data_IF_561037809237
#
_entry.id   IF_561037809237
#
_cell.length_a   1.000
_cell.length_b   1.000
_cell.length_c   1.000
_cell.angle_alpha   90.00
_cell.angle_beta   90.00
_cell.angle_gamma   90.00
#
_symmetry.space_group_name_H-M   'P 1'
#
loop_
_entity.id
_entity.type
_entity.pdbx_description
1 polymer ?
#
# COMPACT_ATOMS: atom_id res chain seq x y z
N UNK A 1 2.88 -14.53 -20.77
CA UNK A 1 4.45 -15.12 -20.64
C UNK A 1 4.92 -14.87 -19.49
N UNK A 2 4.28 -16.32 -18.70
CA UNK A 2 4.99 -15.83 -17.40
C UNK A 2 6.39 -17.23 -17.60
N UNK A 3 7.84 -16.81 -16.61
CA UNK A 3 8.93 -17.79 -17.00
C UNK A 3 8.40 -18.88 -15.97
N UNK A 4 8.29 -20.17 -16.31
CA UNK A 4 8.67 -21.40 -15.24
C UNK A 4 9.93 -21.98 -14.72
N UNK A 5 11.05 -21.56 -16.08
CA UNK A 5 12.46 -21.83 -15.65
C UNK A 5 13.38 -21.03 -15.81
N UNK A 6 14.76 -21.17 -15.52
CA UNK A 6 16.02 -20.22 -16.49
C UNK A 6 16.89 -21.79 -16.30
N UNK A 7 17.68 -21.43 -17.39
CA UNK A 7 18.81 -22.88 -17.62
C UNK A 7 20.03 -22.02 -17.59
N UNK A 8 21.26 -22.83 -16.97
CA UNK A 8 22.41 -21.70 -16.90
C UNK A 8 23.21 -21.80 -18.52
N UNK A 9 22.55 -22.42 -19.37
CA UNK A 9 23.05 -22.16 -20.80
C UNK A 9 22.40 -20.82 -21.47
N UNK A 10 21.12 -20.28 -20.73
CA UNK A 10 20.96 -18.58 -21.00
C UNK A 10 18.94 -19.37 -21.91
N UNK A 11 18.89 -20.83 -21.76
CA UNK A 11 17.43 -20.47 -22.35
C UNK A 11 16.43 -20.05 -21.39
N UNK A 12 15.27 -19.59 -21.18
CA UNK A 12 14.40 -19.30 -20.86
C UNK A 12 12.96 -20.00 -21.37
N UNK A 13 12.59 -20.42 -20.25
CA UNK A 13 11.05 -21.47 -20.67
C UNK A 13 9.89 -20.83 -19.86
N UNK A 14 9.04 -20.66 -20.73
CA UNK A 14 7.81 -20.19 -20.72
C UNK A 14 6.62 -21.61 -19.81
N UNK A 15 5.45 -21.04 -19.02
CA UNK A 15 4.84 -22.07 -18.91
C UNK A 15 3.62 -22.54 -20.60
N UNK A 16 4.12 -22.07 -21.58
CA UNK A 16 3.25 -22.42 -22.59
C UNK A 16 4.16 -23.45 -23.31
N UNK A 17 5.35 -23.63 -22.55
CA UNK A 17 6.29 -24.69 -23.02
C UNK A 17 7.72 -24.02 -24.34
N UNK A 18 7.01 -22.67 -24.64
CA UNK A 18 8.06 -21.90 -25.03
C UNK A 18 9.29 -21.27 -24.74
N UNK A 19 10.34 -21.23 -25.51
CA UNK A 19 11.61 -21.10 -25.04
C UNK A 19 12.64 -20.32 -26.21
N UNK A 20 12.91 -18.96 -24.87
CA UNK A 20 14.01 -18.16 -25.68
C UNK A 20 15.60 -18.21 -25.13
N UNK A 21 16.54 -18.10 -26.16
CA UNK A 21 18.00 -17.28 -25.22
C UNK A 21 17.46 -16.21 -25.01
N UNK A 22 18.71 -15.84 -23.68
CA UNK A 22 18.40 -14.39 -23.10
C UNK A 22 19.51 -14.19 -22.27
N UNK A 23 20.13 -12.53 -22.41
CA UNK A 23 21.73 -12.32 -21.89
C UNK A 23 21.45 -11.82 -20.46
N UNK A 24 20.00 -10.93 -20.84
CA UNK A 24 19.62 -9.99 -19.46
C UNK A 24 17.83 -10.35 -18.84
N UNK A 25 17.99 -10.55 -17.61
CA UNK A 25 16.51 -10.67 -17.40
C UNK A 25 16.40 -9.46 -16.55
N UNK A 26 15.29 -8.51 -16.35
CA UNK A 26 14.98 -6.99 -15.88
C UNK A 26 13.50 -7.72 -15.24
N UNK A 27 13.59 -7.51 -14.03
CA UNK A 27 12.35 -7.51 -12.81
C UNK A 27 11.38 -6.60 -12.66
N UNK A 28 10.55 -6.45 -13.61
CA UNK A 28 9.58 -5.39 -13.43
C UNK A 28 8.28 -5.48 -12.82
N UNK A 29 8.44 -6.19 -11.36
CA UNK A 29 7.43 -6.16 -10.85
C UNK A 29 7.37 -5.67 -9.92
N UNK A 30 7.32 -4.13 -9.93
CA UNK A 30 6.95 -3.39 -8.92
C UNK A 30 7.90 -3.02 -7.85
N UNK A 31 7.31 -2.62 -6.56
CA UNK A 31 7.77 -2.09 -5.64
C UNK A 31 7.07 -2.56 -4.24
N UNK A 32 7.32 -2.76 -3.42
CA UNK A 32 6.78 -2.75 -1.53
C UNK A 32 7.08 -1.60 -1.06
N UNK A 33 6.40 -1.45 0.31
CA UNK A 33 6.23 -0.24 0.88
C UNK A 33 7.11 -0.64 2.06
N UNK A 34 8.45 -0.02 2.57
CA UNK A 34 9.26 -0.29 3.11
C UNK A 34 9.46 1.11 4.42
N UNK A 35 9.04 1.20 5.00
CA UNK A 35 9.71 2.30 6.47
C UNK A 35 10.25 1.84 7.69
N UNK A 36 11.93 1.86 6.84
CA UNK A 36 12.92 1.27 7.97
C UNK A 36 13.05 2.24 9.33
N UNK A 37 12.87 3.30 9.47
CA UNK A 37 13.01 4.60 10.09
C UNK A 37 12.27 4.24 11.34
N UNK A 38 10.37 3.99 11.16
CA UNK A 38 9.52 4.08 11.41
C UNK A 38 9.02 2.98 12.14
N UNK A 39 9.33 2.74 13.78
CA UNK A 39 8.79 1.63 14.46
C UNK A 39 8.02 2.33 15.44
N UNK A 40 6.40 1.77 15.14
CA UNK A 40 5.89 1.91 15.60
C UNK A 40 4.92 0.83 16.80
N UNK A 41 5.99 -0.45 17.29
CA UNK A 41 5.42 -1.51 18.06
C UNK A 41 4.82 -1.97 17.55
N UNK A 42 4.54 -2.61 16.30
CA UNK A 42 3.17 -3.09 15.30
C UNK A 42 1.88 -2.65 15.15
N UNK A 43 1.44 -0.68 15.64
CA UNK A 43 0.89 -0.72 15.61
C UNK A 43 0.20 -0.11 14.22
N UNK A 44 1.54 0.26 12.70
CA UNK A 44 1.37 -0.13 11.90
C UNK A 44 2.35 -1.05 11.36
N UNK A 45 1.48 -1.51 10.18
CA UNK A 45 2.00 -2.78 9.63
C UNK A 45 2.50 -2.47 8.14
N UNK A 46 2.42 -3.64 7.57
CA UNK A 46 2.77 -3.60 6.20
C UNK A 46 2.65 -4.74 6.24
N UNK A 47 1.63 -5.16 5.20
CA UNK A 47 1.06 -6.73 4.76
C UNK A 47 0.31 -6.72 3.50
N UNK A 48 1.21 -7.83 2.58
CA UNK A 48 0.67 -8.06 1.21
C UNK A 48 0.90 -6.58 0.21
N UNK A 49 1.52 -5.62 0.45
CA UNK A 49 1.93 -4.68 0.02
C UNK A 49 0.77 -3.51 0.54
N UNK A 50 0.13 -3.49 1.58
CA UNK A 50 -0.48 -2.32 2.11
C UNK A 50 -0.27 -2.31 3.75
N UNK A 51 -0.24 -0.72 3.99
CA UNK A 51 0.09 -0.16 5.05
C UNK A 51 -1.18 -0.09 5.85
N UNK A 52 -1.04 -0.63 7.03
CA UNK A 52 -2.28 -0.52 7.71
C UNK A 52 -2.46 -0.62 9.54
N UNK A 53 -3.16 -0.62 10.06
CA UNK A 53 -4.66 -0.05 9.73
C UNK A 53 -4.46 1.61 9.68
N UNK A 54 -5.19 1.85 8.61
CA UNK A 54 -5.03 3.51 8.37
C UNK A 54 -6.75 3.85 7.90
N UNK A 55 -7.22 4.96 8.77
CA UNK A 55 -8.31 5.92 8.49
C UNK A 55 -8.08 6.22 6.93
N UNK A 56 -9.20 5.76 6.26
CA UNK A 56 -8.71 6.86 4.60
C UNK A 56 -7.68 7.16 4.15
N UNK A 57 -6.65 5.49 4.46
CA UNK A 57 -5.09 5.37 4.13
C UNK A 57 -4.25 6.76 4.48
N UNK A 58 -4.47 7.32 5.34
CA UNK A 58 -3.88 8.70 5.71
C UNK A 58 -3.26 8.32 7.91
N UNK A 59 -4.46 8.16 8.53
CA UNK A 59 -3.83 8.17 9.39
C UNK A 59 -4.18 6.27 10.13
N UNK A 60 -3.18 6.37 11.10
CA UNK A 60 -3.32 5.40 12.42
C UNK A 60 -4.20 5.23 13.49
N UNK A 61 -5.30 4.77 13.16
CA UNK A 61 -6.44 5.07 13.95
C UNK A 61 -5.89 5.21 15.70
N UNK A 62 -4.96 4.24 16.04
CA UNK A 62 -4.03 4.85 17.46
C UNK A 62 -2.74 5.35 17.32
N UNK A 63 -2.67 5.99 16.58
CA UNK A 63 -1.62 7.20 16.67
C UNK A 63 -2.22 8.74 15.69
N UNK A 64 -3.42 8.84 15.78
CA UNK A 64 -3.62 10.02 15.38
C UNK A 64 -4.32 11.31 16.17
N UNK A 65 -3.77 12.12 15.34
CA UNK A 65 -2.85 12.97 14.66
C UNK A 65 -1.90 12.89 14.26
N UNK A 66 -0.79 12.35 15.70
CA UNK A 66 0.87 12.53 15.68
C UNK A 66 1.45 11.81 14.43
N UNK A 67 0.82 11.00 13.92
CA UNK A 67 1.18 9.98 12.68
C UNK A 67 0.46 10.44 11.61
N UNK A 68 0.56 10.38 9.94
CA UNK A 68 -0.05 10.46 8.99
C UNK A 68 0.86 10.14 7.84
N UNK A 69 0.14 9.56 7.01
CA UNK A 69 0.88 8.74 5.42
C UNK A 69 0.34 9.97 4.60
N UNK A 70 0.97 10.23 3.27
CA UNK A 70 1.04 11.21 2.30
C UNK A 70 1.23 9.86 1.07
N UNK A 71 0.20 10.21 0.05
CA UNK A 71 0.65 9.26 -1.23
C UNK A 71 0.81 7.95 -1.19
N UNK A 72 0.07 7.07 -0.22
CA UNK A 72 0.18 5.45 -0.61
C UNK A 72 -0.66 5.28 -1.72
N UNK A 73 -1.99 5.71 -2.14
CA UNK A 73 -2.57 5.14 -2.92
C UNK A 73 -2.07 5.29 -4.51
N UNK A 74 -1.89 4.22 -5.27
CA UNK A 74 -0.98 4.09 -6.24
C UNK A 74 -1.17 4.38 -7.47
N UNK A 75 -2.94 4.21 -7.86
CA UNK A 75 -3.91 3.87 -9.04
C UNK A 75 -4.56 5.36 -9.12
N UNK A 76 -4.00 6.73 -8.77
CA UNK A 76 -4.80 7.68 -8.51
C UNK A 76 -3.98 8.87 -9.00
N UNK A 77 -4.90 10.38 -9.19
CA UNK A 77 -4.29 11.45 -10.14
C UNK A 77 -3.67 12.36 -8.77
N UNK A 78 -2.35 11.62 -8.92
CA UNK A 78 -1.35 11.74 -7.60
C UNK A 78 -0.93 13.06 -6.90
N UNK A 79 -1.23 14.32 -7.63
CA UNK A 79 -0.78 15.82 -7.52
C UNK A 79 -1.99 15.83 -6.89
N UNK A 80 -3.32 15.55 -7.22
CA UNK A 80 -4.29 16.04 -6.25
C UNK A 80 -4.52 15.40 -4.99
N UNK A 81 -4.03 13.99 -5.34
CA UNK A 81 -4.67 13.37 -3.98
C UNK A 81 -3.69 13.93 -3.06
N UNK A 82 -2.44 13.91 -3.12
CA UNK A 82 -1.70 14.37 -2.04
C UNK A 82 -1.57 16.05 -1.46
N UNK A 83 -2.34 16.56 -3.20
CA UNK A 83 -2.60 18.31 -2.03
C UNK A 83 -3.81 18.10 -1.11
N UNK A 84 -5.01 16.93 -1.34
CA UNK A 84 -6.04 16.97 -0.58
C UNK A 84 -5.79 16.68 0.74
N UNK A 85 -4.89 15.18 0.86
CA UNK A 85 -4.74 14.38 1.71
C UNK A 85 -3.35 15.76 2.72
N UNK A 86 -2.34 16.11 2.15
CA UNK A 86 -1.59 17.74 2.83
C UNK A 86 -2.97 18.50 3.75
N UNK A 87 -3.66 19.12 2.95
CA UNK A 87 -4.61 20.08 3.52
C UNK A 87 -5.44 19.66 4.38
N UNK A 88 -5.56 18.18 4.18
CA UNK A 88 -6.74 17.61 5.30
C UNK A 88 -5.97 17.29 6.68
N UNK A 89 -4.47 16.57 6.36
CA UNK A 89 -3.33 16.82 7.67
C UNK A 89 -3.49 18.34 7.99
N UNK A 90 -3.07 19.19 7.27
CA UNK A 90 -2.91 20.53 7.97
C UNK A 90 -4.07 20.92 8.85
N UNK A 91 -5.27 20.92 7.88
CA UNK A 91 -6.34 20.81 8.82
C UNK A 91 -6.59 20.31 10.31
N UNK A 92 -6.11 19.37 10.32
CA UNK A 92 -6.29 18.15 11.26
C UNK A 92 -5.34 18.84 12.67
N UNK A 93 -4.02 18.86 12.36
CA UNK A 93 -3.03 19.23 13.10
C UNK A 93 -3.33 20.73 13.69
N UNK A 94 -3.95 21.54 12.47
CA UNK A 94 -4.11 22.63 13.18
C UNK A 94 -5.75 23.00 14.24
N UNK A 95 -6.52 22.00 14.73
CA UNK A 95 -7.65 21.59 14.91
C UNK A 95 -8.59 22.40 14.07
N UNK A 96 -8.68 22.93 13.24
CA UNK A 96 -9.34 23.31 12.23
C UNK A 96 -10.50 22.17 11.23
N UNK A 97 -9.93 20.92 11.46
CA UNK A 97 -11.19 19.67 11.57
C UNK A 97 -10.43 18.81 12.03
N UNK A 98 -12.12 18.27 13.14
CA UNK A 98 -12.16 17.27 13.76
C UNK A 98 -11.97 16.01 13.35
N UNK A 99 -11.19 15.00 13.38
CA UNK A 99 -10.95 13.61 13.46
C UNK A 99 -12.23 12.78 14.01
N UNK A 100 -12.79 11.86 13.79
CA UNK A 100 -13.62 11.02 14.55
C UNK A 100 -12.76 10.10 15.35
N UNK A 101 -13.89 9.36 16.43
CA UNK A 101 -13.09 8.47 17.31
C UNK A 101 -12.24 8.02 17.00
N UNK A 102 -11.64 7.05 18.43
CA UNK A 102 -10.37 5.89 17.37
C UNK A 102 -11.23 4.74 17.09
N UNK A 103 -12.46 4.65 17.97
CA UNK A 103 -13.60 3.66 17.67
C UNK A 103 -14.24 2.91 15.65
N UNK A 104 -14.61 4.96 16.00
CA UNK A 104 -15.33 5.06 14.49
C UNK A 104 -14.10 4.95 13.40
N UNK A 105 -12.93 5.49 13.75
CA UNK A 105 -11.72 5.44 12.35
C UNK A 105 -11.73 4.24 11.85
N UNK A 106 -11.51 3.05 13.22
CA UNK A 106 -11.40 1.19 13.16
C UNK A 106 -12.45 1.15 12.47
N UNK A 107 -13.48 1.44 12.55
CA UNK A 107 -15.12 0.26 12.44
C UNK A 107 -15.35 1.00 10.47
N UNK A 108 -14.23 2.26 10.40
CA UNK A 108 -14.17 2.77 8.51
C UNK A 108 -13.24 1.70 8.13
N UNK A 109 -12.00 1.44 8.38
CA UNK A 109 -11.05 0.80 8.12
C UNK A 109 -11.77 -0.22 8.18
N UNK A 110 -12.18 -1.13 9.06
CA UNK A 110 -13.25 -2.83 9.20
C UNK A 110 -13.68 -2.94 7.82
N UNK A 111 -14.65 -2.30 8.09
CA UNK A 111 -15.61 -1.60 6.70
C UNK A 111 -14.79 -1.76 4.88
N UNK A 112 -14.07 -0.70 5.09
CA UNK A 112 -13.45 -1.39 4.07
C UNK A 112 -12.38 -2.36 3.69
N UNK A 113 -11.92 -3.11 4.57
CA UNK A 113 -11.21 -4.39 4.58
C UNK A 113 -12.42 -5.26 4.27
N UNK A 114 -13.25 -5.15 4.96
CA UNK A 114 -14.72 -6.48 4.40
C UNK A 114 -15.29 -6.07 2.86
N UNK A 115 -15.02 -5.05 2.62
CA UNK A 115 -15.42 -4.53 1.23
C UNK A 115 -14.52 -4.81 -0.02
N UNK A 116 -13.25 -4.96 0.45
CA UNK A 116 -11.95 -5.85 -0.08
C UNK A 116 -11.90 -7.13 -0.79
N UNK A 117 -12.24 -7.86 0.53
CA UNK A 117 -12.60 -9.29 0.58
C UNK A 117 -13.46 -9.92 -0.21
N UNK A 118 -15.05 -9.10 -0.15
CA UNK A 118 -16.00 -9.29 -0.91
C UNK A 118 -15.67 -9.02 -2.22
N UNK A 119 -14.79 -8.38 -2.93
CA UNK A 119 -14.47 -7.88 -4.25
C UNK A 119 -12.97 -9.04 -4.96
N UNK A 120 -12.42 -9.76 -3.52
CA UNK A 120 -11.62 -10.67 -4.08
C UNK A 120 -10.47 -10.07 -4.24
N UNK A 121 -10.18 -8.70 -3.76
CA UNK A 121 -9.09 -8.41 -3.97
C UNK A 121 -7.91 -8.65 -2.91
N UNK A 122 -6.99 -9.17 -3.50
CA UNK A 122 -6.00 -9.60 -2.57
C UNK A 122 -5.54 -8.78 -1.11
N UNK A 123 -5.55 -9.20 -0.08
CA UNK A 123 -5.45 -8.41 1.54
C UNK A 123 -3.72 -7.80 1.46
#
# INVERSE_FOLDING_TARGET
MQVESVHRDGTVIFQDGSGVLADVIMHCTGYEYYFPFLDTNGIVTVDDNRVGPLYKHIFPPALAPGLSFVGLPWMAPLFAVFELQSQWIAGVLSGRIGLPSHEEMMKDVEAFYLSLEAYGTPM
#
